data_IF_428996686512
#
_entry.id   IF_428996686512
#
_cell.length_a   1.000
_cell.length_b   1.000
_cell.length_c   1.000
_cell.angle_alpha   90.00
_cell.angle_beta   90.00
_cell.angle_gamma   90.00
#
_symmetry.space_group_name_H-M   'P 1'
#
loop_
_entity.id
_entity.type
_entity.pdbx_description
1 polymer ?
#
# COMPACT_ATOMS: atom_id res chain seq x y z
N UNK A 1 1.13 -18.83 -26.48
CA UNK A 1 0.55 -18.32 -25.35
C UNK A 1 1.27 -18.73 -23.92
N UNK A 2 2.07 -17.79 -23.29
CA UNK A 2 2.57 -18.10 -21.57
C UNK A 2 1.83 -18.89 -20.67
N UNK A 3 2.11 -19.80 -20.13
CA UNK A 3 1.44 -20.72 -19.57
C UNK A 3 1.17 -19.96 -17.99
N UNK A 4 -0.22 -20.07 -17.34
CA UNK A 4 -0.50 -18.86 -16.20
C UNK A 4 0.62 -18.84 -15.41
N UNK A 5 1.45 -20.44 -15.11
CA UNK A 5 2.74 -20.33 -13.76
C UNK A 5 3.42 -19.16 -14.33
N UNK A 6 3.40 -19.00 -15.96
CA UNK A 6 4.83 -17.94 -15.82
C UNK A 6 4.52 -16.26 -15.76
N UNK A 7 3.19 -15.79 -15.13
CA UNK A 7 3.05 -14.71 -14.56
C UNK A 7 3.44 -14.52 -13.13
N UNK A 8 4.26 -13.41 -13.07
CA UNK A 8 3.93 -12.59 -11.70
C UNK A 8 2.76 -11.85 -11.52
N UNK A 9 1.99 -11.80 -10.24
CA UNK A 9 0.86 -10.86 -10.43
C UNK A 9 2.02 -10.31 -8.95
N UNK A 10 1.84 -8.94 -8.56
CA UNK A 10 2.13 -8.37 -7.45
C UNK A 10 0.48 -7.31 -7.06
N UNK A 11 0.15 -7.02 -5.91
CA UNK A 11 -0.64 -6.51 -4.90
C UNK A 11 -0.37 -5.93 -3.80
N UNK A 12 -1.16 -5.13 -3.33
CA UNK A 12 -0.51 -4.69 -1.72
C UNK A 12 -2.24 -4.55 -1.28
N UNK A 13 -2.12 -5.09 -0.21
CA UNK A 13 -3.31 -5.23 0.56
C UNK A 13 -3.02 -4.61 2.46
N UNK A 14 -3.89 -4.74 3.14
CA UNK A 14 -3.86 -4.56 4.16
C UNK A 14 -4.58 -5.77 4.96
N UNK A 15 -3.77 -6.14 6.02
CA UNK A 15 -4.28 -7.21 7.04
C UNK A 15 -4.92 -6.12 8.29
N UNK A 16 -6.15 -6.18 8.46
CA UNK A 16 -6.51 -5.42 9.86
C UNK A 16 -6.75 -6.68 11.13
N UNK A 17 -5.62 -6.52 12.19
CA UNK A 17 -5.76 -7.00 13.56
C UNK A 17 -6.82 -7.01 14.55
N UNK A 18 -7.58 -7.36 15.01
CA UNK A 18 -8.41 -7.25 16.11
C UNK A 18 -7.77 -6.22 16.80
N UNK A 19 -8.19 -4.96 17.48
CA UNK A 19 -7.80 -4.23 17.94
C UNK A 19 -8.62 -2.92 17.90
N UNK A 20 -8.58 -2.03 19.25
CA UNK A 20 -9.35 -1.45 19.72
C UNK A 20 -10.19 -0.16 18.75
N UNK A 21 -9.21 0.28 18.34
CA UNK A 21 -9.13 1.56 17.31
C UNK A 21 -9.90 0.99 15.55
N UNK A 22 -9.81 0.01 15.73
CA UNK A 22 -10.46 -0.56 14.72
C UNK A 22 -11.97 -0.82 14.73
N UNK A 23 -12.56 -0.81 16.28
CA UNK A 23 -13.80 -0.69 16.15
C UNK A 23 -14.25 0.48 15.86
N UNK A 24 -15.75 0.64 15.18
CA UNK A 24 -16.31 1.74 14.67
C UNK A 24 -16.69 2.44 15.59
N UNK A 25 -17.02 1.78 17.61
CA UNK A 25 -17.37 2.96 18.17
C UNK A 25 -15.86 3.83 19.11
N UNK A 26 -15.39 3.51 18.55
CA UNK A 26 -13.63 3.67 18.70
C UNK A 26 -13.89 5.32 17.44
N UNK A 27 -13.69 5.06 16.69
CA UNK A 27 -13.84 5.77 15.28
C UNK A 27 -15.10 7.10 15.67
N UNK A 28 -16.14 6.46 15.66
CA UNK A 28 -17.44 7.34 15.82
C UNK A 28 -17.36 7.99 17.33
N UNK A 29 -16.57 7.71 18.29
CA UNK A 29 -16.19 8.76 19.37
C UNK A 29 -15.53 9.91 19.37
N UNK A 30 -14.62 9.59 18.28
CA UNK A 30 -13.35 10.45 17.92
C UNK A 30 -13.93 11.20 16.87
N UNK A 31 -14.64 11.24 16.03
CA UNK A 31 -15.59 12.11 15.39
C UNK A 31 -16.57 12.58 15.55
N UNK A 32 -17.23 12.61 16.79
CA UNK A 32 -17.91 13.14 17.62
C UNK A 32 -17.41 14.49 18.53
N UNK A 33 -16.00 13.75 19.16
CA UNK A 33 -15.25 15.38 19.28
C UNK A 33 -14.19 15.82 18.83
N UNK A 34 -14.29 15.46 17.53
CA UNK A 34 -13.83 16.53 16.16
C UNK A 34 -15.12 17.29 15.31
N UNK A 35 -15.93 16.59 15.55
CA UNK A 35 -17.60 17.75 15.44
C UNK A 35 -17.76 18.92 16.40
N UNK A 36 -17.64 18.38 17.63
CA UNK A 36 -17.38 19.65 18.55
C UNK A 36 -16.30 20.60 18.78
N UNK A 37 -15.15 20.15 17.94
CA UNK A 37 -13.91 21.29 17.63
C UNK A 37 -14.31 22.17 16.73
N UNK A 38 -14.87 21.75 15.41
CA UNK A 38 -15.28 22.42 14.22
C UNK A 38 -16.36 23.79 14.90
N UNK A 39 -17.57 23.24 15.66
CA UNK A 39 -18.18 24.48 16.58
C UNK A 39 -17.79 25.64 16.97
N UNK A 40 -16.39 25.33 17.57
CA UNK A 40 -15.91 26.22 18.36
C UNK A 40 -14.49 27.19 17.28
N UNK A 41 -14.53 26.59 16.28
CA UNK A 41 -12.91 26.43 14.71
C UNK A 41 -13.69 26.46 13.98
N UNK A 42 -14.44 27.46 13.42
CA UNK A 42 -14.82 27.19 11.88
C UNK A 42 -14.36 26.90 10.30
N UNK A 43 -13.26 27.20 10.97
CA UNK A 43 -11.92 26.82 9.87
C UNK A 43 -11.50 25.08 9.66
N UNK A 44 -11.99 24.38 11.08
CA UNK A 44 -11.34 23.42 11.01
C UNK A 44 -12.45 22.20 10.75
N UNK A 45 -12.26 21.47 10.03
CA UNK A 45 -13.00 20.43 8.92
C UNK A 45 -12.39 18.77 9.56
N UNK A 46 -14.07 18.46 10.62
CA UNK A 46 -13.72 17.45 11.47
C UNK A 46 -13.88 16.27 10.82
N UNK A 47 -14.03 15.84 9.27
CA UNK A 47 -13.48 14.55 8.66
C UNK A 47 -12.41 14.64 8.77
N UNK A 48 -11.40 15.55 8.19
CA UNK A 48 -10.03 15.61 8.15
C UNK A 48 -9.42 15.23 9.36
N UNK A 49 -9.68 16.79 9.92
CA UNK A 49 -8.80 16.68 11.28
C UNK A 49 -9.01 15.46 12.31
N UNK A 50 -9.76 15.01 11.78
CA UNK A 50 -10.07 13.58 13.06
C UNK A 50 -9.07 12.62 13.26
N UNK A 51 -8.22 12.58 12.14
CA UNK A 51 -7.15 11.43 11.76
C UNK A 51 -6.27 11.79 12.78
N UNK A 52 -5.61 13.39 12.55
CA UNK A 52 -5.04 13.97 13.50
C UNK A 52 -5.12 13.65 15.17
N UNK A 53 -6.15 13.78 15.21
CA UNK A 53 -6.57 12.62 17.22
C UNK A 53 -6.57 11.60 16.78
N UNK A 54 -5.73 10.95 16.06
CA UNK A 54 -5.56 9.15 16.63
C UNK A 54 -4.03 9.00 16.64
N UNK A 55 -4.25 8.00 17.48
CA UNK A 55 -2.69 7.48 17.53
C UNK A 55 -2.19 7.21 16.18
N UNK A 56 -1.05 7.22 15.93
CA UNK A 56 -0.21 6.77 14.67
C UNK A 56 -0.08 5.07 14.70
N UNK A 57 -0.19 4.26 15.80
CA UNK A 57 -0.29 2.91 16.04
C UNK A 57 -1.13 2.77 16.89
N UNK A 58 -1.87 1.66 16.69
CA UNK A 58 -3.03 0.79 17.50
C UNK A 58 -1.76 0.49 18.97
N UNK A 59 -2.74 0.50 20.41
CA UNK A 59 -2.29 0.29 21.30
C UNK A 59 -1.84 -0.51 21.53
N UNK A 60 -2.62 -1.80 21.21
CA UNK A 60 -2.06 -2.86 21.72
C UNK A 60 -1.31 -3.90 20.55
N UNK A 61 -1.15 -2.97 19.90
CA UNK A 61 -0.64 -3.90 18.19
C UNK A 61 0.04 -2.83 17.69
N UNK A 62 1.54 -2.15 18.21
CA UNK A 62 1.93 -0.86 18.01
C UNK A 62 2.43 -1.60 16.06
N UNK A 63 2.81 -2.39 15.78
CA UNK A 63 3.08 -2.51 14.64
C UNK A 63 2.01 -2.40 13.04
N UNK A 64 0.55 -2.35 13.83
CA UNK A 64 -0.52 -2.31 13.34
C UNK A 64 -0.47 -0.54 12.95
N UNK A 65 -0.24 0.00 11.65
CA UNK A 65 -0.43 1.45 11.33
C UNK A 65 -2.08 2.15 10.89
N UNK A 66 -2.09 3.53 11.05
CA UNK A 66 -3.27 3.91 10.29
C UNK A 66 -2.94 3.97 9.10
N UNK A 67 -4.13 3.46 8.51
CA UNK A 67 -4.09 3.13 6.68
C UNK A 67 -5.66 3.67 6.40
N UNK A 68 -5.89 3.75 5.02
CA UNK A 68 -7.04 3.67 4.27
C UNK A 68 -7.03 2.50 3.15
N UNK A 69 -7.98 1.76 3.01
CA UNK A 69 -7.59 0.41 2.68
C UNK A 69 -9.17 -0.04 2.23
N UNK A 70 -9.13 -0.78 1.17
CA UNK A 70 -10.54 -1.24 0.76
C UNK A 70 -11.89 -0.09 1.29
N UNK A 71 -11.54 1.25 0.87
CA UNK A 71 -12.54 2.19 0.54
C UNK A 71 -12.64 2.77 2.64
N UNK A 72 -12.53 2.29 3.29
CA UNK A 72 -12.27 2.49 4.87
C UNK A 72 -11.14 3.11 5.41
N UNK A 73 -11.05 3.64 6.51
CA UNK A 73 -9.80 3.96 7.55
C UNK A 73 -9.54 3.00 8.66
N UNK A 74 -8.87 2.58 8.64
CA UNK A 74 -8.49 1.23 9.62
C UNK A 74 -7.03 1.53 10.37
N UNK A 75 -6.58 0.91 11.23
CA UNK A 75 -4.93 0.44 11.55
C UNK A 75 -5.19 -1.02 11.01
N UNK A 76 -3.98 -1.25 10.31
CA UNK A 76 -3.58 -2.20 9.49
C UNK A 76 -2.03 -2.73 9.52
N UNK A 77 -1.79 -4.11 9.30
CA UNK A 77 -0.53 -4.58 8.45
C UNK A 77 -0.38 -4.46 6.99
N UNK A 78 -0.14 -3.51 6.49
CA UNK A 78 0.37 -3.47 5.25
C UNK A 78 1.51 -4.85 4.72
N UNK A 79 0.82 -5.14 3.72
CA UNK A 79 1.88 -6.47 2.97
C UNK A 79 1.67 -6.58 1.38
N UNK A 80 2.23 -6.47 0.41
CA UNK A 80 2.09 -6.94 -0.66
C UNK A 80 2.27 -8.58 -0.69
N UNK A 81 1.85 -8.76 -1.57
CA UNK A 81 1.49 -10.36 -2.23
C UNK A 81 1.84 -10.61 -3.60
N UNK A 82 2.82 -11.89 -3.90
CA UNK A 82 2.87 -12.17 -5.09
C UNK A 82 2.70 -13.43 -5.31
N UNK A 83 1.66 -13.54 -6.24
CA UNK A 83 0.93 -14.73 -6.61
C UNK A 83 1.39 -15.25 -8.14
N UNK A 84 1.39 -16.21 -8.82
CA UNK A 84 1.38 -16.74 -9.88
C UNK A 84 -0.08 -16.61 -10.48
N UNK A 85 0.10 -16.46 -12.26
CA UNK A 85 -1.36 -16.81 -12.74
C UNK A 85 -2.08 -17.86 -12.77
N UNK A 86 -1.71 -18.83 -11.68
CA UNK A 86 -3.16 -20.19 -11.08
C UNK A 86 -3.01 -20.01 -9.91
N UNK A 87 -2.66 -18.80 -8.90
CA UNK A 87 -3.20 -18.29 -7.51
C UNK A 87 -2.38 -18.62 -6.52
N UNK A 88 -1.04 -19.21 -6.92
CA UNK A 88 -0.19 -19.78 -5.46
C UNK A 88 0.56 -18.80 -5.35
N UNK A 89 0.45 -18.51 -4.20
CA UNK A 89 1.63 -17.44 -3.75
C UNK A 89 2.86 -17.79 -3.72
N UNK A 90 3.88 -16.72 -4.15
CA UNK A 90 4.84 -16.92 -4.26
C UNK A 90 5.97 -16.33 -2.88
N UNK A 91 5.34 -14.89 -2.57
CA UNK A 91 6.29 -14.37 -1.60
C UNK A 91 5.14 -13.41 -1.00
N UNK A 92 5.20 -13.04 0.17
CA UNK A 92 4.45 -12.00 0.56
C UNK A 92 5.83 -11.24 1.63
N UNK A 93 5.29 -9.72 1.37
CA UNK A 93 5.95 -8.68 2.16
C UNK A 93 5.50 -8.13 2.51
N UNK A 94 6.44 -8.18 4.18
CA UNK A 94 5.31 -7.39 5.07
C UNK A 94 6.20 -5.92 5.14
N UNK A 95 5.61 -4.68 5.20
CA UNK A 95 6.23 -3.81 5.30
C UNK A 95 5.99 -2.74 6.78
N UNK A 96 6.44 -3.81 7.21
CA UNK A 96 6.55 -3.55 9.16
C UNK A 96 8.36 -2.76 9.01
N UNK A 97 8.03 -2.48 10.73
CA UNK A 97 9.46 -1.78 10.96
C UNK A 97 10.49 -2.24 9.89
N UNK A 98 11.03 -3.47 10.15
CA UNK A 98 12.05 -4.10 9.38
C UNK A 98 12.48 -3.23 8.20
N UNK A 99 10.93 -3.67 7.63
CA UNK A 99 11.23 -3.45 6.32
C UNK A 99 11.83 -2.08 6.41
N UNK A 100 10.74 -1.15 6.79
CA UNK A 100 11.13 0.35 6.96
C UNK A 100 12.61 0.84 7.36
N UNK A 101 12.85 0.05 8.21
CA UNK A 101 14.41 0.46 8.40
C UNK A 101 15.44 0.12 7.29
N UNK A 102 15.05 -0.71 6.48
CA UNK A 102 16.08 -1.64 5.30
C UNK A 102 15.83 -0.75 4.12
N UNK A 103 14.58 -0.37 3.64
CA UNK A 103 14.21 0.59 2.62
C UNK A 103 13.90 2.08 3.03
N UNK A 104 14.45 3.06 3.49
CA UNK A 104 14.11 4.50 3.91
C UNK A 104 13.98 4.90 2.84
N UNK A 105 14.16 4.77 1.55
CA UNK A 105 13.96 5.64 0.35
C UNK A 105 12.35 5.52 -0.19
N UNK A 106 11.88 4.11 0.28
CA UNK A 106 10.57 3.78 0.16
C UNK A 106 9.50 4.03 1.24
N UNK A 107 9.79 5.00 2.27
CA UNK A 107 9.01 5.47 3.09
C UNK A 107 8.30 7.33 2.78
N UNK A 108 7.71 7.28 2.37
CA UNK A 108 7.14 9.20 2.58
C UNK A 108 6.75 9.24 3.77
N UNK A 109 6.65 10.80 3.40
CA UNK A 109 6.52 11.49 4.64
C UNK A 109 4.75 11.45 4.82
N UNK A 110 4.28 11.35 5.97
CA UNK A 110 3.11 11.23 6.19
C UNK A 110 2.57 12.58 6.03
N UNK A 111 1.08 12.81 5.37
CA UNK A 111 0.78 14.09 5.49
C UNK A 111 -0.50 13.72 6.20
N UNK A 112 -1.61 14.90 6.65
CA UNK A 112 -2.64 14.39 7.71
C UNK A 112 -3.90 14.17 7.01
N UNK A 113 -4.08 13.93 5.41
CA UNK A 113 -4.72 12.98 4.80
C UNK A 113 -4.13 11.17 4.35
N UNK A 114 -4.88 10.63 5.05
CA UNK A 114 -4.30 9.21 4.73
C UNK A 114 -4.46 9.04 3.50
N UNK A 115 -5.77 9.83 2.65
CA UNK A 115 -5.91 9.23 0.76
C UNK A 115 -4.87 9.97 -0.02
N UNK A 116 -3.99 10.76 0.58
CA UNK A 116 -2.71 10.85 0.24
C UNK A 116 -1.73 10.80 0.12
N UNK A 117 -1.90 10.22 1.15
CA UNK A 117 -0.17 9.87 2.29
C UNK A 117 -0.59 8.68 2.47
N UNK A 118 0.09 7.85 1.59
CA UNK A 118 0.16 6.09 2.07
C UNK A 118 1.80 6.27 2.25
N UNK A 119 2.11 5.74 3.33
CA UNK A 119 3.19 5.58 4.16
C UNK A 119 4.41 5.18 3.35
N UNK A 120 3.90 3.83 3.07
CA UNK A 120 4.46 3.18 2.07
C UNK A 120 3.90 3.09 0.95
N UNK A 121 4.14 3.72 -0.45
CA UNK A 121 3.34 3.59 -1.68
C UNK A 121 3.51 2.76 -2.32
N UNK A 122 2.42 1.94 -2.82
CA UNK A 122 2.07 0.85 -3.69
C UNK A 122 3.55 0.85 -5.22
N UNK A 123 3.06 1.64 -5.77
CA UNK A 123 4.15 1.90 -6.85
C UNK A 123 5.84 2.30 -6.53
N UNK A 124 5.79 2.64 -5.35
CA UNK A 124 7.22 3.20 -4.89
C UNK A 124 7.81 1.91 -3.70
N UNK A 125 7.39 0.85 -3.69
CA UNK A 125 7.84 -0.03 -2.97
C UNK A 125 8.10 -1.54 -4.33
N UNK A 126 7.40 -1.07 -5.47
CA UNK A 126 7.71 -2.01 -6.28
C UNK A 126 9.03 -2.68 -6.43
N UNK A 127 9.85 -1.83 -7.27
CA UNK A 127 11.47 -2.15 -7.57
C UNK A 127 11.49 -2.63 -5.98
N UNK A 128 11.78 -2.25 -5.04
CA UNK A 128 11.96 -3.14 -3.69
C UNK A 128 11.65 -4.04 -3.59
N UNK A 129 10.32 -4.06 -3.22
CA UNK A 129 9.41 -6.01 -3.03
C UNK A 129 10.22 -6.76 -3.97
N UNK A 130 10.19 -6.52 -5.22
CA UNK A 130 10.47 -7.29 -6.78
C UNK A 130 12.21 -7.39 -6.52
N UNK A 131 12.90 -6.52 -6.16
CA UNK A 131 14.45 -6.82 -6.22
C UNK A 131 14.80 -7.78 -4.62
N UNK A 132 14.03 -7.45 -3.49
CA UNK A 132 14.00 -8.43 -2.29
C UNK A 132 13.90 -10.31 -2.93
N UNK A 133 12.31 -10.44 -3.88
CA UNK A 133 11.78 -11.68 -4.15
C UNK A 133 12.84 -12.29 -5.00
N UNK A 134 13.67 -11.60 -6.16
CA UNK A 134 14.48 -12.19 -6.76
C UNK A 134 15.70 -12.85 -6.22
N UNK A 135 16.17 -12.03 -5.26
CA UNK A 135 17.22 -12.13 -4.31
C UNK A 135 17.15 -13.50 -3.76
N UNK A 136 15.82 -13.47 -2.76
CA UNK A 136 15.12 -14.89 -2.37
C UNK A 136 15.16 -16.03 -2.82
N UNK A 137 14.78 -15.30 -4.54
CA UNK A 137 14.46 -16.70 -5.36
C UNK A 137 15.01 -16.64 -6.58
N UNK A 138 16.28 -16.85 -6.67
CA UNK A 138 17.11 -16.41 -7.73
C UNK A 138 16.92 -17.44 -8.71
N UNK A 139 16.34 -18.69 -8.89
CA UNK A 139 15.76 -19.62 -9.90
C UNK A 139 14.77 -19.49 -10.34
N UNK A 140 13.94 -18.57 -9.85
CA UNK A 140 12.63 -18.44 -10.62
C UNK A 140 12.47 -17.20 -11.71
N UNK A 141 11.97 -17.55 -12.37
CA UNK A 141 12.05 -16.16 -13.47
C UNK A 141 10.74 -15.99 -14.16
N UNK A 142 9.81 -15.08 -14.76
CA UNK A 142 8.96 -14.52 -15.01
C UNK A 142 8.39 -13.86 -16.30
N UNK A 143 7.63 -14.35 -17.01
CA UNK A 143 7.65 -13.94 -18.94
C UNK A 143 6.84 -12.46 -18.41
N UNK A 144 5.81 -12.35 -17.51
CA UNK A 144 4.82 -11.72 -17.51
C UNK A 144 4.19 -11.44 -16.70
N UNK A 145 4.08 -9.64 -16.23
CA UNK A 145 4.04 -9.39 -15.23
C UNK A 145 2.51 -8.82 -15.10
N UNK A 146 1.56 -8.88 -14.08
CA UNK A 146 0.48 -8.10 -14.14
C UNK A 146 0.62 -7.03 -12.30
N UNK A 147 -0.10 -6.08 -13.18
CA UNK A 147 -0.13 -5.33 -11.69
C UNK A 147 -1.36 -4.42 -11.80
N UNK A 148 -2.20 -3.87 -10.63
CA UNK A 148 -3.49 -2.92 -10.89
C UNK A 148 -2.74 -1.34 -11.55
N UNK A 149 -4.25 -0.72 -11.52
CA UNK A 149 -3.35 0.77 -11.98
C UNK A 149 -2.96 2.26 -10.89
N UNK A 150 -2.45 1.17 -10.00
CA UNK A 150 -1.45 1.70 -9.05
C UNK A 150 -0.11 1.91 -9.25
N UNK A 151 0.05 0.74 -10.48
CA UNK A 151 1.67 0.59 -10.72
C UNK A 151 1.64 1.54 -11.76
N UNK A 152 0.88 2.23 -12.86
CA UNK A 152 0.86 2.63 -14.23
C UNK A 152 1.60 3.73 -13.80
N UNK A 153 3.01 3.70 -14.06
CA UNK A 153 4.24 4.74 -14.01
C UNK A 153 5.19 4.33 -15.20
N UNK A 154 5.41 5.65 -15.99
CA UNK A 154 6.66 5.05 -17.34
C UNK A 154 7.93 4.60 -16.45
N UNK A 155 8.32 5.36 -15.71
CA UNK A 155 9.42 4.16 -14.23
C UNK A 155 9.12 3.36 -14.29
N UNK A 156 8.09 2.53 -13.79
CA UNK A 156 8.05 1.20 -13.67
C UNK A 156 7.47 0.13 -15.00
N UNK A 157 7.43 0.77 -16.05
CA UNK A 157 7.26 -0.25 -16.96
C UNK A 157 8.37 -0.22 -17.24
N UNK A 158 9.51 0.61 -17.13
CA UNK A 158 10.93 1.10 -17.75
C UNK A 158 11.79 0.00 -16.73
N UNK A 159 11.20 0.16 -15.51
CA UNK A 159 12.54 -0.98 -14.76
C UNK A 159 11.21 -2.31 -14.69
N UNK A 160 10.50 -2.48 -15.00
CA UNK A 160 9.75 -4.15 -15.02
C UNK A 160 10.62 -4.79 -16.55
N UNK A 161 10.75 -3.98 -17.69
CA UNK A 161 11.48 -4.67 -18.73
C UNK A 161 13.02 -4.79 -18.50
N UNK A 162 13.74 -3.41 -17.71
CA UNK A 162 15.07 -3.43 -18.08
C UNK A 162 15.56 -4.26 -16.71
N UNK A 163 15.05 -3.77 -15.52
CA UNK A 163 15.87 -4.35 -14.76
C UNK A 163 15.73 -5.96 -14.02
N UNK A 164 14.44 -6.16 -14.20
CA UNK A 164 13.88 -7.24 -14.32
C UNK A 164 13.24 -8.48 -15.13
N UNK A 165 13.52 -7.54 -16.61
CA UNK A 165 13.69 -7.97 -18.04
C UNK A 165 11.96 -9.09 -18.46
N UNK A 166 11.40 -8.45 -17.44
CA UNK A 166 10.05 -8.82 -17.97
C UNK A 166 9.40 -8.85 -19.60
N UNK A 167 9.02 -9.86 -20.12
CA UNK A 167 8.76 -9.88 -21.62
C UNK A 167 7.57 -8.57 -21.97
N UNK A 168 6.49 -9.08 -20.87
CA UNK A 168 5.53 -8.38 -20.72
C UNK A 168 5.01 -7.95 -19.42
N UNK A 169 4.37 -6.65 -19.57
CA UNK A 169 4.02 -5.56 -18.76
C UNK A 169 2.34 -5.35 -18.90
N UNK A 170 1.57 -5.95 -18.01
CA UNK A 170 0.08 -5.63 -17.96
C UNK A 170 -0.41 -5.04 -16.62
N UNK A 171 -0.08 -3.56 -17.11
CA UNK A 171 -0.91 -2.55 -15.87
C UNK A 171 -1.64 -1.65 -16.73
N UNK A 172 -2.93 -1.51 -15.77
CA UNK A 172 -4.23 -1.07 -16.36
C UNK A 172 -4.09 0.50 -16.43
N UNK A 173 -4.54 1.17 -17.46
CA UNK A 173 -4.08 2.68 -17.21
C UNK A 173 -4.83 3.17 -16.29
N UNK A 174 -3.91 4.01 -15.37
CA UNK A 174 -4.50 5.15 -14.38
C UNK A 174 -5.20 6.21 -15.11
N UNK A 175 -6.45 6.59 -14.84
CA UNK A 175 -7.14 8.23 -15.46
C UNK A 175 -6.56 9.30 -14.85
N UNK A 176 -5.96 8.88 -13.73
CA UNK A 176 -5.01 10.37 -12.49
C UNK A 176 -4.13 10.92 -13.63
N UNK A 177 -3.33 9.54 -14.34
CA UNK A 177 -2.47 10.27 -15.23
C UNK A 177 -2.54 10.41 -16.96
N UNK A 178 -3.92 9.96 -17.51
CA UNK A 178 -4.20 10.49 -18.68
C UNK A 178 -3.99 11.39 -18.94
N UNK A 179 -4.12 12.69 -18.00
CA UNK A 179 -3.92 14.35 -18.31
C UNK A 179 -2.50 14.21 -18.47
N UNK A 180 -1.55 13.76 -18.43
CA UNK A 180 -0.51 13.58 -18.59
C UNK A 180 0.30 13.46 -20.05
N UNK A 181 -0.16 12.47 -20.17
CA UNK A 181 0.06 11.86 -21.86
C UNK A 181 -0.35 12.84 -22.95
#
# INVERSE_FOLDING_TARGET
MPKKADYLIFDTTGIEPYVTENNPKFLNTKLKEAKKLSKAYPEYNPYTGVYSMLPETANANPSARQQYINGHYCYAHKVGIMTNGIGIIRDIAFFDDDFRKSHPDVVSKKSNNPDLDKEISDSHSLKTVLSDFFKKHPKLSYSTFLGDAAFDSYDNYTMLKNDFSFKRVCIPLNNRNSKKR
#
